data_IF_239544636726
#
_entry.id   IF_239544636726
#
_cell.length_a   1.000
_cell.length_b   1.000
_cell.length_c   1.000
_cell.angle_alpha   90.00
_cell.angle_beta   90.00
_cell.angle_gamma   90.00
#
_symmetry.space_group_name_H-M   'P 1'
#
loop_
_entity.id
_entity.type
_entity.pdbx_description
1 polymer ?
#
# COMPACT_ATOMS: atom_id res chain seq x y z
N UNK A 1 -3.34 15.77 -10.95
CA UNK A 1 -3.75 16.66 -11.18
C UNK A 1 -2.76 17.96 -11.48
N UNK A 2 -2.73 18.43 -9.98
CA UNK A 2 -1.53 19.73 -9.66
C UNK A 2 -0.17 19.43 -10.04
N UNK A 3 0.34 18.16 -10.19
CA UNK A 3 1.69 18.08 -11.25
C UNK A 3 1.36 17.99 -12.57
N UNK A 4 0.46 17.44 -13.21
CA UNK A 4 0.40 17.52 -14.47
C UNK A 4 -0.21 18.87 -15.25
N UNK A 5 -1.02 19.63 -14.59
CA UNK A 5 -1.20 20.92 -14.87
C UNK A 5 0.06 22.09 -14.73
N UNK A 6 0.57 22.10 -13.72
CA UNK A 6 2.19 22.29 -13.56
C UNK A 6 3.13 22.21 -15.13
N UNK A 7 3.07 20.67 -15.14
CA UNK A 7 3.72 20.11 -16.50
C UNK A 7 3.46 20.72 -17.64
N UNK A 8 2.11 20.63 -17.69
CA UNK A 8 1.68 21.23 -18.73
C UNK A 8 1.78 22.59 -19.29
N UNK A 9 2.04 23.47 -17.93
CA UNK A 9 2.22 25.24 -18.29
C UNK A 9 3.41 25.46 -18.68
N UNK A 10 4.75 24.19 -17.92
CA UNK A 10 5.87 24.40 -18.45
C UNK A 10 5.90 23.93 -19.88
N UNK A 11 5.36 23.25 -20.49
CA UNK A 11 5.13 22.70 -21.18
C UNK A 11 4.70 23.54 -22.86
N UNK A 12 4.00 24.65 -22.06
CA UNK A 12 3.30 25.80 -23.21
C UNK A 12 1.56 25.45 -23.74
N UNK A 13 1.58 23.93 -22.99
CA UNK A 13 -0.04 23.70 -23.26
C UNK A 13 -0.99 24.16 -22.88
N UNK A 14 -0.77 25.09 -21.68
CA UNK A 14 -1.96 25.44 -20.83
C UNK A 14 -0.96 27.29 -20.82
N UNK A 15 -1.78 28.06 -20.58
CA UNK A 15 -1.56 29.10 -20.07
C UNK A 15 -1.04 29.61 -18.85
N UNK A 16 -0.14 30.45 -18.20
CA UNK A 16 -0.13 30.97 -16.93
C UNK A 16 -1.66 30.84 -15.72
N UNK A 17 -2.33 32.09 -16.32
CA UNK A 17 -3.25 31.94 -15.64
C UNK A 17 -4.12 31.24 -15.05
N UNK A 18 -4.55 30.36 -16.62
CA UNK A 18 -5.77 28.23 -16.60
C UNK A 18 -5.01 27.99 -15.58
N UNK A 19 -3.50 27.85 -15.57
CA UNK A 19 -2.69 26.59 -14.61
C UNK A 19 -3.42 27.21 -13.03
N UNK A 20 -2.96 28.05 -12.69
CA UNK A 20 -2.92 28.72 -11.74
C UNK A 20 -4.48 28.89 -11.06
N UNK A 21 -5.38 28.77 -11.97
CA UNK A 21 -6.69 28.72 -11.67
C UNK A 21 -7.04 27.55 -11.13
N UNK A 22 -7.12 26.43 -12.03
CA UNK A 22 -7.23 25.04 -11.81
C UNK A 22 -6.02 24.50 -10.81
N UNK A 23 -4.70 25.26 -10.79
CA UNK A 23 -4.20 24.72 -9.18
C UNK A 23 -5.02 24.68 -8.03
N UNK A 24 -5.56 26.32 -7.82
CA UNK A 24 -6.39 26.62 -6.77
C UNK A 24 -7.68 26.15 -6.59
N UNK A 25 -8.27 24.93 -7.30
CA UNK A 25 -9.17 24.37 -6.95
C UNK A 25 -8.98 23.35 -6.07
N UNK A 26 -9.70 23.56 -4.79
CA UNK A 26 -9.75 22.02 -3.70
C UNK A 26 -9.58 21.08 -4.13
N UNK A 27 -8.47 20.03 -4.03
CA UNK A 27 -8.92 18.83 -4.33
C UNK A 27 -9.67 18.31 -3.48
N UNK A 28 -10.84 17.45 -3.56
CA UNK A 28 -11.71 16.91 -2.99
C UNK A 28 -10.43 15.78 -2.79
N UNK A 29 -10.79 15.50 -1.18
CA UNK A 29 -10.09 14.05 -0.50
C UNK A 29 -10.74 12.52 -1.19
N UNK A 30 -9.90 12.05 -1.81
CA UNK A 30 -10.19 10.75 -2.22
C UNK A 30 -9.75 9.74 -1.11
N UNK A 31 -10.44 9.45 -0.43
CA UNK A 31 -10.37 8.57 0.61
C UNK A 31 -11.15 6.94 0.50
N UNK A 32 -10.50 5.94 0.15
CA UNK A 32 -11.07 4.87 -0.16
C UNK A 32 -12.03 4.72 1.13
N UNK A 33 -13.30 4.41 0.85
CA UNK A 33 -14.63 3.61 1.53
C UNK A 33 -13.86 2.60 2.15
N UNK A 34 -13.92 2.89 3.91
CA UNK A 34 -13.94 1.58 4.57
C UNK A 34 -15.06 0.58 4.07
N UNK A 35 -14.83 -0.38 4.19
CA UNK A 35 -15.63 -1.26 3.86
C UNK A 35 -16.20 -1.66 5.19
N UNK A 36 -16.05 -1.42 6.15
CA UNK A 36 -17.24 -1.64 7.61
C UNK A 36 -16.45 -3.31 8.33
N UNK A 37 -15.94 -4.23 7.40
CA UNK A 37 -15.54 -5.33 7.92
C UNK A 37 -14.23 -5.37 8.05
N UNK A 38 -13.77 -5.33 9.60
CA UNK A 38 -12.11 -5.48 10.05
C UNK A 38 -11.88 -6.76 9.80
N UNK A 39 -10.59 -7.24 9.21
CA UNK A 39 -10.28 -8.22 9.11
C UNK A 39 -9.80 -9.27 10.63
N UNK A 40 -10.78 -9.99 10.72
CA UNK A 40 -10.53 -10.54 12.52
C UNK A 40 -9.62 -11.39 12.24
N UNK A 41 -9.61 -12.49 13.17
CA UNK A 41 -8.35 -13.47 13.73
C UNK A 41 -8.58 -14.70 12.27
N UNK A 42 -9.77 -14.81 12.53
CA UNK A 42 -10.42 -16.33 11.61
C UNK A 42 -10.32 -16.02 9.99
N UNK A 43 -11.05 -15.17 9.60
CA UNK A 43 -11.20 -14.52 8.19
C UNK A 43 -9.37 -14.41 7.50
N UNK A 44 -9.03 -13.81 8.78
CA UNK A 44 -7.45 -13.63 8.15
C UNK A 44 -6.47 -14.90 8.17
N UNK A 45 -6.66 -16.22 9.01
CA UNK A 45 -5.86 -17.10 8.58
C UNK A 45 -6.62 -17.91 7.49
N UNK A 46 -8.07 -17.69 7.19
CA UNK A 46 -8.38 -17.98 5.86
C UNK A 46 -8.05 -18.00 4.76
N UNK A 47 -7.55 -16.55 4.68
CA UNK A 47 -6.70 -15.68 3.59
C UNK A 47 -5.15 -16.66 3.59
N UNK A 48 -5.04 -16.35 4.65
CA UNK A 48 -3.39 -17.18 4.46
C UNK A 48 -3.43 -18.51 3.60
N UNK A 49 -4.62 -19.40 3.72
CA UNK A 49 -4.77 -20.43 3.57
C UNK A 49 -5.30 -20.74 2.37
N UNK A 50 -6.12 -19.49 1.55
CA UNK A 50 -6.55 -19.69 0.37
C UNK A 50 -5.79 -20.07 -0.32
N UNK A 51 -4.69 -19.45 -0.94
CA UNK A 51 -3.63 -19.72 -1.80
C UNK A 51 -3.32 -21.42 -1.81
N UNK A 52 -3.25 -21.89 -3.22
CA UNK A 52 -3.17 -23.62 -3.43
C UNK A 52 -1.16 -23.55 -2.99
N UNK A 53 -1.17 -24.57 -2.01
CA UNK A 53 0.24 -25.51 -1.92
C UNK A 53 1.14 -25.09 -2.63
N UNK A 54 0.81 -25.38 -4.03
CA UNK A 54 2.36 -24.93 -5.38
C UNK A 54 2.66 -23.65 -5.14
N UNK A 55 1.91 -22.78 -4.46
CA UNK A 55 2.37 -20.91 -4.75
C UNK A 55 3.16 -20.95 -3.53
N UNK A 56 4.18 -21.11 -2.94
CA UNK A 56 4.79 -20.60 -1.82
C UNK A 56 4.55 -19.01 -1.48
N UNK A 57 5.24 -18.52 -2.66
CA UNK A 57 5.54 -16.76 -3.09
C UNK A 57 4.25 -16.06 -2.69
N UNK A 58 2.91 -17.09 -2.81
CA UNK A 58 1.72 -15.81 -2.81
C UNK A 58 1.29 -16.16 -1.84
N UNK A 59 1.45 -17.36 -0.84
CA UNK A 59 0.83 -17.07 0.70
C UNK A 59 2.51 -16.20 2.11
N UNK A 60 3.19 -16.70 1.06
CA UNK A 60 4.58 -15.62 1.85
C UNK A 60 4.21 -13.89 1.85
N UNK A 61 3.67 -13.61 0.32
CA UNK A 61 3.56 -12.05 0.66
C UNK A 61 2.08 -11.90 0.76
N UNK A 62 1.25 -12.02 1.03
CA UNK A 62 -0.11 -12.30 2.09
C UNK A 62 0.45 -12.36 3.37
N UNK A 63 1.43 -13.18 3.83
CA UNK A 63 1.59 -13.42 5.21
C UNK A 63 2.08 -12.14 5.44
N UNK A 64 3.33 -11.48 4.58
CA UNK A 64 3.83 -10.47 5.00
C UNK A 64 3.24 -9.18 4.89
N UNK A 65 2.42 -8.86 3.99
CA UNK A 65 1.31 -7.82 3.77
C UNK A 65 0.48 -7.83 5.38
N UNK A 66 -0.04 -8.83 5.52
CA UNK A 66 -0.93 -8.82 6.67
C UNK A 66 -0.17 -8.70 7.84
N UNK A 67 0.86 -9.62 8.22
CA UNK A 67 1.75 -9.85 9.58
C UNK A 67 2.74 -8.52 9.78
N UNK A 68 2.80 -7.70 8.70
CA UNK A 68 3.72 -6.45 8.53
C UNK A 68 2.91 -5.27 8.61
N UNK A 69 1.72 -4.72 7.79
CA UNK A 69 0.93 -4.42 7.28
C UNK A 69 1.10 -3.44 6.30
N UNK A 70 2.05 -3.51 5.69
CA UNK A 70 2.79 -3.05 4.40
C UNK A 70 1.24 -2.77 3.31
N UNK A 71 1.87 -1.28 2.84
CA UNK A 71 1.35 -1.37 1.82
C UNK A 71 1.95 -2.04 0.07
N UNK A 72 0.86 -2.34 -0.69
CA UNK A 72 1.10 -3.17 -1.65
C UNK A 72 2.68 -2.87 -2.33
N UNK A 73 2.75 -1.41 -2.34
CA UNK A 73 3.49 -0.37 -3.19
C UNK A 73 5.07 -0.85 -1.99
N UNK A 74 5.17 -1.03 -1.09
CA UNK A 74 5.85 -0.75 -0.30
C UNK A 74 6.54 -2.37 -0.27
N UNK A 75 5.51 -3.48 -0.29
CA UNK A 75 6.01 -5.09 -0.68
C UNK A 75 7.02 -5.29 -1.51
N UNK A 76 6.42 -4.70 -3.31
CA UNK A 76 6.90 -4.77 -4.41
C UNK A 76 8.52 -3.98 -3.91
N UNK A 77 8.73 -2.58 -3.37
CA UNK A 77 10.03 -2.63 -2.90
C UNK A 77 10.87 -3.09 -1.95
N UNK A 78 10.31 -3.97 -1.12
CA UNK A 78 10.87 -5.17 -0.02
C UNK A 78 12.14 -6.12 -0.70
N UNK A 79 13.41 -5.64 0.12
CA UNK A 79 14.37 -6.54 -0.44
C UNK A 79 15.07 -6.78 0.81
N UNK A 80 16.10 -7.80 0.72
CA UNK A 80 16.20 -8.71 2.03
C UNK A 80 17.36 -7.99 3.20
N UNK A 81 17.55 -7.04 2.79
CA UNK A 81 17.97 -5.97 3.50
C UNK A 81 17.19 -5.55 4.40
N UNK A 82 16.17 -5.07 4.32
CA UNK A 82 14.57 -4.96 5.07
C UNK A 82 14.28 -6.01 6.37
N UNK A 83 15.20 -7.25 5.81
CA UNK A 83 14.83 -8.04 6.37
C UNK A 83 15.60 -8.59 8.08
N UNK A 84 15.44 -7.63 9.03
CA UNK A 84 16.09 -8.52 10.57
C UNK A 84 15.59 -10.04 10.85
N UNK A 85 16.25 -10.75 11.05
CA UNK A 85 16.20 -11.51 11.69
C UNK A 85 17.08 -11.46 12.87
N UNK A 86 16.33 -11.17 14.28
CA UNK A 86 16.47 -11.13 15.56
C UNK A 86 16.63 -12.39 16.02
N UNK A 87 17.44 -13.08 16.92
CA UNK A 87 17.38 -13.78 17.87
C UNK A 87 16.51 -14.03 18.53
N UNK A 88 15.23 -14.88 18.49
CA UNK A 88 13.74 -15.11 19.21
C UNK A 88 13.62 -14.77 20.26
N UNK A 89 13.94 -13.54 20.92
CA UNK A 89 13.44 -13.84 22.62
C UNK A 89 12.23 -14.55 22.58
N UNK A 90 12.00 -15.73 22.83
CA UNK A 90 10.49 -16.67 23.07
C UNK A 90 10.32 -16.10 24.82
N UNK A 91 9.08 -15.27 24.81
CA UNK A 91 8.15 -15.19 25.92
C UNK A 91 7.72 -16.52 25.34
N UNK A 92 8.19 -17.66 26.03
CA UNK A 92 6.94 -18.89 26.62
C UNK A 92 5.94 -18.45 27.19
N UNK A 93 4.27 -18.98 26.44
CA UNK A 93 3.75 -19.15 27.25
C UNK A 93 3.68 -20.56 27.53
N UNK A 94 4.07 -20.55 29.17
CA UNK A 94 3.71 -21.75 29.95
C UNK A 94 2.44 -20.63 31.27
#
# INVERSE_FOLDING_TARGET
MRKLVREAADNGQLEIFEAESIARVKGIKKQGQRTGAWLSRVPAQELLLAPDVSTLRDRALLAVLLGCGLRRSELVNLTFQHVQQRPSRWVGWI
#
